data_IF_306215928117
#
_entry.id   IF_306215928117
#
_cell.length_a   1.000
_cell.length_b   1.000
_cell.length_c   1.000
_cell.angle_alpha   90.00
_cell.angle_beta   90.00
_cell.angle_gamma   90.00
#
_symmetry.space_group_name_H-M   'P 1'
#
loop_
_entity.id
_entity.type
_entity.pdbx_description
1 polymer ?
#
# COMPACT_ATOMS: atom_id res chain seq x y z
N UNK A 1 -23.26 -23.59 -12.15
CA UNK A 1 -23.57 -23.27 -10.42
C UNK A 1 -23.80 -23.91 -9.50
N UNK A 2 -23.52 -23.96 -8.40
CA UNK A 2 -24.22 -25.30 -7.35
C UNK A 2 -25.03 -24.55 -6.37
N UNK A 3 -26.49 -25.17 -6.61
CA UNK A 3 -26.96 -24.58 -5.66
C UNK A 3 -27.01 -25.56 -4.35
N UNK A 4 -27.05 -24.75 -2.73
CA UNK A 4 -26.98 -24.99 -2.04
C UNK A 4 -28.17 -24.11 -0.78
N UNK A 5 -29.02 -25.25 0.05
CA UNK A 5 -30.05 -24.91 0.58
C UNK A 5 -29.32 -24.77 2.14
N UNK A 6 -29.84 -23.87 2.84
CA UNK A 6 -29.85 -23.95 4.29
C UNK A 6 -30.69 -24.98 5.36
N UNK A 7 -29.69 -24.93 5.99
CA UNK A 7 -30.45 -26.07 7.18
C UNK A 7 -31.49 -25.59 7.85
N UNK A 8 -32.36 -26.75 8.93
CA UNK A 8 -33.77 -26.09 9.36
C UNK A 8 -33.22 -25.05 10.39
N UNK A 9 -32.08 -24.82 10.54
CA UNK A 9 -31.49 -23.72 11.47
C UNK A 9 -31.18 -22.39 10.56
N UNK A 10 -31.68 -22.13 9.28
CA UNK A 10 -31.17 -21.44 8.60
C UNK A 10 -29.06 -21.25 8.24
N UNK A 11 -28.57 -22.27 8.49
CA UNK A 11 -27.40 -22.24 8.10
C UNK A 11 -27.10 -22.46 6.86
N UNK A 12 -25.61 -21.97 6.59
CA UNK A 12 -25.31 -22.23 5.04
C UNK A 12 -24.14 -22.86 5.32
N UNK A 13 -23.69 -23.84 4.64
CA UNK A 13 -21.75 -24.20 4.58
C UNK A 13 -21.74 -23.64 3.20
N UNK A 14 -20.18 -23.51 3.96
CA UNK A 14 -19.71 -22.52 2.64
C UNK A 14 -18.45 -23.89 2.12
N UNK A 15 -17.69 -23.66 0.55
CA UNK A 15 -17.02 -24.51 0.79
C UNK A 15 -15.79 -24.43 1.22
N UNK A 16 -14.52 -25.83 1.40
CA UNK A 16 -13.72 -25.71 2.14
C UNK A 16 -12.33 -24.78 1.78
N UNK A 17 -12.50 -24.09 0.82
CA UNK A 17 -11.93 -22.69 0.51
C UNK A 17 -12.18 -21.78 1.82
N UNK A 18 -13.32 -21.67 2.53
CA UNK A 18 -13.51 -20.44 3.35
C UNK A 18 -13.59 -21.23 4.61
N UNK A 19 -12.46 -22.22 4.78
CA UNK A 19 -12.44 -23.04 5.60
C UNK A 19 -11.34 -22.12 6.71
N UNK A 20 -11.54 -21.67 8.19
CA UNK A 20 -11.01 -21.04 9.38
C UNK A 20 -10.31 -19.51 8.60
N UNK A 21 -11.54 -19.29 7.57
CA UNK A 21 -10.68 -17.76 7.14
C UNK A 21 -11.74 -16.79 8.14
N UNK A 22 -11.62 -15.35 8.27
CA UNK A 22 -12.17 -14.44 8.83
C UNK A 22 -12.93 -13.94 6.68
N UNK A 23 -14.32 -13.83 6.97
CA UNK A 23 -15.17 -13.71 5.96
C UNK A 23 -15.77 -12.09 6.19
N UNK A 24 -16.27 -11.46 5.29
CA UNK A 24 -16.88 -9.84 5.04
C UNK A 24 -18.57 -10.91 4.80
N UNK A 25 -19.47 -10.25 5.10
CA UNK A 25 -20.37 -10.19 4.68
C UNK A 25 -21.48 -9.03 4.33
N UNK A 26 -21.74 -8.75 3.28
CA UNK A 26 -22.45 -7.59 3.08
C UNK A 26 -23.97 -8.37 2.25
N UNK A 27 -24.75 -7.56 2.82
CA UNK A 27 -26.00 -7.76 2.07
C UNK A 27 -26.42 -6.81 0.66
N UNK A 28 -26.37 -7.16 -0.48
CA UNK A 28 -26.34 -6.34 -1.52
C UNK A 28 -27.96 -5.99 -1.95
N UNK A 29 -29.11 -6.82 -1.90
CA UNK A 29 -30.10 -6.28 -2.03
C UNK A 29 -30.86 -7.44 -0.56
N UNK A 30 -32.18 -7.22 -0.56
CA UNK A 30 -33.22 -8.15 0.08
C UNK A 30 -33.13 -9.78 -0.61
N UNK A 31 -32.58 -9.90 -1.25
CA UNK A 31 -32.23 -11.19 -1.81
C UNK A 31 -30.82 -12.21 -1.98
N UNK A 32 -30.23 -11.10 -2.05
CA UNK A 32 -28.89 -10.89 -2.45
C UNK A 32 -27.30 -10.73 -1.16
N UNK A 33 -26.48 -12.17 -0.76
CA UNK A 33 -25.63 -11.76 0.07
C UNK A 33 -24.69 -12.33 -0.64
N UNK A 34 -23.47 -10.99 -0.51
CA UNK A 34 -22.12 -11.17 -0.74
C UNK A 34 -21.11 -11.81 0.15
N UNK A 35 -20.47 -12.88 0.19
CA UNK A 35 -19.81 -12.99 1.11
C UNK A 35 -18.40 -13.42 0.40
N UNK A 36 -17.51 -12.52 1.34
CA UNK A 36 -15.37 -12.34 0.74
C UNK A 36 -15.05 -12.36 1.74
N UNK A 37 -13.27 -13.47 1.11
CA UNK A 37 -13.03 -13.56 2.37
C UNK A 37 -12.23 -12.28 2.69
N UNK A 38 -12.08 -12.17 3.94
CA UNK A 38 -11.51 -10.80 4.51
C UNK A 38 -9.72 -11.04 4.57
N UNK A 39 -9.25 -10.37 3.52
CA UNK A 39 -7.28 -10.09 3.87
C UNK A 39 -7.45 -9.39 4.97
N UNK A 40 -6.57 -10.22 6.19
CA UNK A 40 -6.12 -9.45 7.12
C UNK A 40 -4.93 -8.92 6.84
N UNK A 41 -4.56 -7.79 6.28
CA UNK A 41 -2.91 -7.12 6.09
C UNK A 41 -2.74 -6.56 7.31
N UNK A 42 -1.69 -7.21 8.50
CA UNK A 42 -1.37 -6.61 9.29
C UNK A 42 -1.03 -4.88 9.62
N UNK A 43 -0.93 -4.15 10.33
CA UNK A 43 -1.25 -3.03 10.38
C UNK A 43 0.42 -2.26 9.71
N UNK A 44 1.58 -3.19 10.24
CA UNK A 44 3.00 -3.19 10.73
C UNK A 44 3.18 -3.39 8.73
N UNK A 45 2.47 -4.23 8.02
CA UNK A 45 2.70 -4.51 6.88
C UNK A 45 1.65 -3.53 5.68
N UNK A 46 1.19 -2.44 5.77
CA UNK A 46 0.27 -1.62 5.18
C UNK A 46 1.48 -0.59 5.04
N UNK A 47 2.04 -0.77 3.80
CA UNK A 47 2.84 0.70 3.21
C UNK A 47 1.98 1.19 2.64
N UNK A 48 1.92 2.34 3.39
CA UNK A 48 1.00 3.55 2.82
C UNK A 48 2.17 3.81 1.60
N UNK A 49 1.25 4.51 0.29
CA UNK A 49 1.18 5.06 -0.83
C UNK A 49 2.74 5.86 -0.95
N UNK A 50 2.68 7.03 0.24
CA UNK A 50 3.76 7.96 0.04
C UNK A 50 5.51 7.97 0.63
N UNK A 51 5.17 6.30 1.39
CA UNK A 51 6.32 4.98 1.49
C UNK A 51 6.55 4.13 0.48
N UNK A 52 5.88 3.84 -0.65
CA UNK A 52 6.08 3.38 -2.06
C UNK A 52 6.66 4.56 -3.00
N UNK A 53 8.03 3.78 -2.73
CA UNK A 53 8.92 4.56 -3.66
C UNK A 53 9.00 4.23 -5.28
N UNK A 54 7.92 5.40 -6.12
CA UNK A 54 8.24 4.41 -7.77
C UNK A 54 9.40 4.55 -8.14
N UNK A 55 9.93 3.36 -8.55
CA UNK A 55 10.95 3.67 -8.86
C UNK A 55 11.12 4.36 -10.51
N UNK A 56 12.61 5.02 -10.41
CA UNK A 56 12.74 5.96 -11.53
C UNK A 56 12.61 5.30 -13.12
N UNK A 57 12.35 6.23 -13.73
CA UNK A 57 12.61 5.94 -15.33
C UNK A 57 14.03 5.94 -16.03
N UNK A 58 14.13 5.26 -16.73
CA UNK A 58 15.66 4.78 -17.09
C UNK A 58 16.24 6.10 -17.21
N UNK A 59 15.70 7.45 -17.93
CA UNK A 59 16.41 8.90 -18.24
C UNK A 59 16.70 8.90 -17.13
N UNK A 60 15.34 9.06 -16.03
CA UNK A 60 15.98 9.88 -14.62
C UNK A 60 16.93 9.22 -13.59
N UNK A 61 16.97 7.88 -13.87
CA UNK A 61 17.87 6.84 -13.12
C UNK A 61 19.59 7.35 -13.95
N UNK A 62 19.60 7.24 -15.04
CA UNK A 62 20.67 7.54 -15.64
C UNK A 62 21.40 8.47 -15.46
N UNK A 63 20.61 9.79 -15.59
CA UNK A 63 20.81 11.04 -14.88
C UNK A 63 20.95 11.02 -13.36
N UNK A 64 20.66 10.97 -12.62
CA UNK A 64 20.81 10.08 -10.88
C UNK A 64 22.07 9.57 -10.95
N UNK A 65 22.46 8.39 -11.09
CA UNK A 65 23.66 8.18 -11.33
C UNK A 65 24.97 8.88 -11.76
N UNK A 66 24.73 9.92 -13.27
CA UNK A 66 26.32 10.72 -13.63
C UNK A 66 25.97 12.08 -12.46
N UNK A 67 24.82 12.54 -11.71
CA UNK A 67 25.13 13.24 -11.03
C UNK A 67 25.73 13.21 -9.43
N UNK A 68 25.27 11.75 -9.14
CA UNK A 68 26.76 10.75 -8.21
C UNK A 68 28.11 10.90 -8.22
N UNK A 69 28.23 10.43 -10.02
CA UNK A 69 29.19 10.79 -10.38
C UNK A 69 30.36 11.89 -10.65
N UNK A 70 29.50 13.05 -10.93
CA UNK A 70 30.04 13.98 -11.07
C UNK A 70 29.15 15.80 -10.85
N UNK A 71 29.00 15.42 -9.22
CA UNK A 71 28.46 16.42 -8.51
C UNK A 71 28.17 17.54 -8.77
N UNK A 72 27.30 18.29 -8.53
CA UNK A 72 27.08 20.07 -9.48
C UNK A 72 27.78 20.50 -8.39
N UNK A 73 28.48 21.52 -8.64
CA UNK A 73 29.12 22.82 -7.43
C UNK A 73 27.57 23.15 -6.95
N UNK A 74 27.53 23.70 -5.70
CA UNK A 74 26.88 24.27 -4.75
C UNK A 74 26.43 25.41 -5.24
N UNK A 75 25.21 25.99 -5.60
CA UNK A 75 24.96 27.15 -6.09
C UNK A 75 24.97 28.09 -4.93
N UNK A 76 24.63 29.61 -5.07
CA UNK A 76 24.76 30.48 -4.20
C UNK A 76 23.84 30.29 -3.40
N UNK A 77 22.42 29.93 -3.63
CA UNK A 77 20.97 29.47 -2.78
C UNK A 77 21.20 28.58 -1.16
N UNK A 78 22.34 27.93 -2.06
CA UNK A 78 22.31 26.41 -1.24
C UNK A 78 23.62 27.02 0.01
N UNK A 79 24.83 27.52 -0.38
CA UNK A 79 25.98 28.38 0.32
C UNK A 79 25.25 28.81 1.21
N UNK A 80 24.42 30.18 0.99
CA UNK A 80 23.62 30.76 1.62
C UNK A 80 23.05 30.28 3.34
N UNK A 81 22.55 29.13 2.88
CA UNK A 81 21.17 28.48 3.28
C UNK A 81 22.22 27.59 4.71
N UNK A 82 23.42 27.14 4.27
CA UNK A 82 24.23 26.71 4.99
C UNK A 82 25.01 27.59 6.19
N UNK A 83 25.33 28.78 5.71
CA UNK A 83 25.49 29.43 6.65
C UNK A 83 24.89 30.27 7.53
N UNK A 84 23.71 30.04 7.05
CA UNK A 84 22.38 30.63 7.82
C UNK A 84 22.32 29.79 8.91
N UNK A 85 22.38 28.71 9.09
CA UNK A 85 22.16 27.19 9.47
C UNK A 85 23.25 26.85 10.53
N UNK A 86 24.52 27.34 10.02
CA UNK A 86 25.84 27.52 11.00
C UNK A 86 25.77 27.89 11.65
N UNK A 87 25.35 29.59 11.55
CA UNK A 87 24.99 30.84 12.36
C UNK A 87 23.73 30.33 13.40
N UNK A 88 23.04 29.75 13.32
CA UNK A 88 22.12 29.64 14.48
C UNK A 88 22.47 28.18 14.89
N UNK A 89 22.99 27.26 14.93
CA UNK A 89 23.39 26.05 15.38
C UNK A 89 24.71 25.69 15.87
N UNK A 90 25.56 26.59 16.15
CA UNK A 90 27.22 26.72 16.02
C UNK A 90 26.96 27.56 17.35
#
# INVERSE_FOLDING_TARGET
>A
METRSTDAKGRLSLPKAFANATVIIEQVSDTELRIRKAVVIPEDEVRFYEETASPLGDRDRDRFLNLLDNPPAANDALKKAAQQHAARHG
#
